data_IF_167894198602
#
_entry.id   IF_167894198602
#
_cell.length_a   1.000
_cell.length_b   1.000
_cell.length_c   1.000
_cell.angle_alpha   90.00
_cell.angle_beta   90.00
_cell.angle_gamma   90.00
#
_symmetry.space_group_name_H-M   'P 1'
#
loop_
_entity.id
_entity.type
_entity.pdbx_description
1 polymer ?
#
# COMPACT_ATOMS: atom_id res chain seq x y z
N UNK A 1 -0.55 21.78 4.46
CA UNK A 1 0.07 20.88 5.11
C UNK A 1 1.64 21.01 5.50
N UNK A 2 2.01 21.47 6.38
CA UNK A 2 3.49 21.19 7.58
C UNK A 2 4.23 19.87 7.12
N UNK A 3 5.11 20.23 7.15
CA UNK A 3 6.02 19.02 7.03
C UNK A 3 6.17 18.15 8.00
N UNK A 4 5.76 18.29 9.49
CA UNK A 4 5.01 17.49 10.43
C UNK A 4 3.74 16.69 9.84
N UNK A 5 2.46 17.32 9.54
CA UNK A 5 1.82 17.05 8.42
C UNK A 5 1.83 15.84 7.36
N UNK A 6 2.92 16.14 6.56
CA UNK A 6 3.35 15.35 5.50
C UNK A 6 4.06 14.28 6.25
N UNK A 7 4.92 14.21 6.98
CA UNK A 7 5.86 13.27 7.62
C UNK A 7 5.17 12.26 8.47
N UNK A 8 3.56 12.74 8.89
CA UNK A 8 2.59 11.65 9.40
C UNK A 8 2.15 11.15 8.37
N UNK A 9 1.70 11.66 7.46
CA UNK A 9 0.90 11.19 6.22
C UNK A 9 2.11 10.20 5.64
N UNK A 10 3.25 10.25 5.55
CA UNK A 10 4.27 8.80 4.73
C UNK A 10 3.86 8.13 5.64
N UNK A 11 3.97 8.11 7.39
CA UNK A 11 3.78 7.17 8.53
C UNK A 11 2.97 5.96 7.91
N UNK A 12 1.63 7.01 7.84
CA UNK A 12 0.11 6.29 7.63
C UNK A 12 0.43 5.24 6.45
N UNK A 13 1.29 6.05 5.26
CA UNK A 13 1.31 5.33 3.81
C UNK A 13 2.10 3.86 3.95
N UNK A 14 2.91 4.07 4.82
CA UNK A 14 3.98 3.00 5.24
C UNK A 14 3.15 2.04 5.86
N UNK A 15 2.83 2.21 7.05
CA UNK A 15 1.66 1.19 7.74
C UNK A 15 0.43 0.85 6.45
N UNK A 16 0.07 1.44 5.95
CA UNK A 16 -0.62 0.94 4.77
C UNK A 16 -0.21 -0.21 4.11
N UNK A 17 0.73 0.63 3.45
CA UNK A 17 1.49 -0.98 2.40
C UNK A 17 2.10 -1.80 3.32
N UNK A 18 2.17 -1.75 5.02
CA UNK A 18 2.84 -3.30 5.37
C UNK A 18 1.17 -4.37 5.75
N UNK A 19 0.19 -3.55 5.71
CA UNK A 19 -1.00 -4.67 6.02
C UNK A 19 -1.48 -4.88 4.59
N UNK A 20 -1.15 -3.92 3.55
CA UNK A 20 -1.37 -4.83 2.06
C UNK A 20 -0.77 -5.63 1.76
N UNK A 21 0.41 -5.80 1.85
CA UNK A 21 1.47 -6.40 2.01
C UNK A 21 1.64 -8.14 2.88
N UNK A 22 0.79 -7.49 3.77
CA UNK A 22 0.50 -8.91 4.99
C UNK A 22 -0.85 -9.77 4.31
N UNK A 23 -1.42 -9.02 3.95
CA UNK A 23 -2.72 -9.43 3.19
C UNK A 23 -2.74 -10.24 1.93
N UNK A 24 -1.58 -9.86 1.57
CA UNK A 24 -1.30 -10.62 0.34
C UNK A 24 -0.70 -12.07 0.85
N UNK A 25 0.37 -11.97 1.59
CA UNK A 25 0.92 -13.11 2.12
C UNK A 25 -0.19 -14.29 2.68
N UNK A 26 -1.11 -13.51 3.42
CA UNK A 26 -2.10 -14.18 4.34
C UNK A 26 -2.97 -15.08 3.04
N UNK A 27 -3.68 -14.28 1.85
CA UNK A 27 -4.14 -14.80 1.26
C UNK A 27 -3.30 -15.87 0.20
N UNK A 28 -2.38 -15.55 -0.29
CA UNK A 28 -1.21 -16.89 -0.89
C UNK A 28 -1.65 -18.03 -0.06
N UNK A 29 -1.05 -18.13 1.25
CA UNK A 29 -1.37 -19.03 2.49
C UNK A 29 -2.91 -19.86 2.33
N UNK A 30 -3.90 -19.02 2.12
CA UNK A 30 -5.19 -19.32 1.88
C UNK A 30 -5.54 -19.71 0.54
N UNK A 31 -4.79 -19.53 -0.47
CA UNK A 31 -4.96 -19.95 -1.56
C UNK A 31 -4.93 -21.25 -1.74
N UNK A 32 -4.17 -21.95 -1.32
CA UNK A 32 -3.82 -23.23 -1.02
C UNK A 32 -5.09 -24.31 -0.24
N UNK A 33 -6.50 -23.42 0.13
CA UNK A 33 -7.61 -23.87 1.14
C UNK A 33 -8.52 -23.59 0.25
N UNK A 34 -8.84 -22.45 -0.57
CA UNK A 34 -10.30 -21.85 -1.72
C UNK A 34 -9.81 -23.04 -2.97
N UNK A 35 -11.27 -23.04 -2.90
CA UNK A 35 -11.97 -24.30 -4.20
C UNK A 35 -12.24 -22.52 -5.43
N UNK A 36 -12.03 -21.69 -5.15
CA UNK A 36 -12.50 -20.56 -6.44
C UNK A 36 -11.52 -19.67 -6.74
N UNK A 37 -10.92 -19.67 -7.85
CA UNK A 37 -9.70 -19.68 -8.39
C UNK A 37 -9.83 -17.65 -8.92
N UNK A 38 -11.47 -17.81 -9.04
CA UNK A 38 -11.77 -16.39 -9.59
C UNK A 38 -11.91 -15.19 -8.59
N UNK A 39 -12.00 -15.59 -7.66
CA UNK A 39 -12.07 -14.71 -6.27
C UNK A 39 -10.93 -14.22 -5.80
N UNK A 40 -9.92 -15.20 -6.02
CA UNK A 40 -8.66 -15.45 -5.60
C UNK A 40 -8.13 -14.14 -6.53
N UNK A 41 -7.98 -14.13 -7.68
CA UNK A 41 -7.53 -13.60 -8.61
C UNK A 41 -8.37 -11.96 -8.33
N UNK A 42 -9.02 -11.68 -8.09
CA UNK A 42 -9.80 -10.49 -7.76
C UNK A 42 -9.22 -9.71 -7.19
N UNK A 43 -8.70 -10.52 -5.62
CA UNK A 43 -8.50 -10.17 -4.33
C UNK A 43 -7.18 -10.01 -4.39
N UNK A 44 -6.68 -10.12 -4.94
CA UNK A 44 -5.02 -10.32 -5.50
C UNK A 44 -4.98 -8.95 -6.31
N UNK A 45 -5.74 -8.62 -7.68
CA UNK A 45 -5.39 -7.77 -8.32
C UNK A 45 -5.80 -6.77 -7.82
N UNK A 46 -7.26 -6.67 -6.81
CA UNK A 46 -7.31 -5.85 -5.87
C UNK A 46 -6.29 -5.19 -5.39
N UNK A 47 -5.98 -5.79 -4.47
CA UNK A 47 -4.62 -5.38 -3.64
C UNK A 47 -3.51 -5.31 -4.10
N UNK A 48 -2.78 -5.20 -4.96
CA UNK A 48 -1.81 -4.93 -6.05
C UNK A 48 -2.19 -3.45 -6.00
N UNK A 49 -3.22 -3.51 -6.92
CA UNK A 49 -4.10 -1.74 -7.08
C UNK A 49 -3.49 -0.97 -5.71
N UNK A 50 -3.88 -1.19 -4.93
CA UNK A 50 -4.25 -0.74 -3.52
C UNK A 50 -2.91 -0.15 -3.35
N UNK A 51 -1.48 -1.13 -3.25
CA UNK A 51 -0.60 -0.85 -3.27
C UNK A 51 0.55 0.06 -4.37
N UNK A 52 -0.07 0.19 -5.32
CA UNK A 52 -0.02 0.92 -6.65
C UNK A 52 -0.45 2.08 -6.13
N UNK A 53 -1.40 2.19 -5.95
CA UNK A 53 -1.63 3.94 -5.31
C UNK A 53 -1.35 4.63 -4.50
N UNK A 54 -0.88 3.48 -2.93
CA UNK A 54 -0.55 3.97 -1.81
C UNK A 54 1.06 4.42 -2.29
N UNK A 55 1.34 3.71 -3.41
CA UNK A 55 3.21 3.80 -3.05
C UNK A 55 3.18 5.29 -4.14
N UNK A 56 2.21 5.53 -5.02
CA UNK A 56 2.52 6.50 -5.95
C UNK A 56 2.36 7.79 -5.07
N UNK A 57 1.07 7.39 -4.15
CA UNK A 57 1.10 8.76 -2.82
C UNK A 57 2.52 8.75 -1.78
N UNK A 58 2.73 8.18 -1.33
CA UNK A 58 4.17 8.26 -0.80
C UNK A 58 5.04 8.72 -1.66
N UNK A 59 5.54 8.29 -2.69
CA UNK A 59 6.39 9.18 -3.38
C UNK A 59 5.98 10.70 -3.61
N UNK A 60 5.10 10.85 -4.13
CA UNK A 60 4.28 11.94 -4.38
C UNK A 60 4.97 12.98 -2.83
N UNK A 61 4.55 12.57 -1.79
CA UNK A 61 4.80 13.06 -0.29
C UNK A 61 6.06 13.31 -0.44
N UNK A 62 7.11 12.31 -0.82
CA UNK A 62 8.36 12.75 -0.19
C UNK A 62 8.93 13.39 -1.09
N UNK A 63 8.41 13.70 -2.69
CA UNK A 63 8.98 14.87 -3.35
C UNK A 63 8.94 16.34 -2.85
N UNK A 64 7.48 16.17 -1.94
CA UNK A 64 7.16 17.66 -1.45
C UNK A 64 8.00 17.98 -0.12
N UNK A 65 8.28 17.28 0.25
CA UNK A 65 9.22 16.98 1.70
C UNK A 65 10.43 17.80 1.36
N UNK A 66 11.30 17.06 0.56
CA UNK A 66 12.31 17.34 -0.38
C UNK A 66 12.38 19.01 -1.03
N UNK A 67 11.70 19.37 -1.42
CA UNK A 67 11.64 20.08 -2.32
C UNK A 67 11.06 21.43 -1.46
N UNK A 68 10.38 20.98 -0.02
CA UNK A 68 10.11 22.21 1.25
C UNK A 68 11.74 22.76 2.20
N UNK A 69 12.43 21.83 1.81
CA UNK A 69 13.91 21.70 2.57
C UNK A 69 15.13 22.73 2.02
N UNK A 70 14.78 23.18 0.61
CA UNK A 70 15.93 23.43 -0.70
C UNK A 70 15.34 25.30 -0.21
#
# INVERSE_FOLDING_TARGET
MTERERLSTLQDYTRTLELLAEALVQHDELLECEHNPQLSFRTTAGLHQAIRIISRLASEQCGLIRDSGS
#
